data_IF_249254589246
#
_entry.id   IF_249254589246
#
_cell.length_a   1.000
_cell.length_b   1.000
_cell.length_c   1.000
_cell.angle_alpha   90.00
_cell.angle_beta   90.00
_cell.angle_gamma   90.00
#
_symmetry.space_group_name_H-M   'P 1'
#
loop_
_entity.id
_entity.type
_entity.pdbx_description
1 polymer ?
#
# COMPACT_ATOMS: atom_id res chain seq x y z
N UNK A 1 0.75 -8.39 -42.65
CA UNK A 1 -0.35 -8.22 -44.15
C UNK A 1 -0.63 -7.35 -44.23
N UNK A 2 -0.15 -6.23 -45.18
CA UNK A 2 -0.60 -5.10 -45.68
C UNK A 2 -1.94 -4.88 -45.85
N UNK A 3 -2.09 -3.29 -45.28
CA UNK A 3 -3.43 -3.11 -46.35
C UNK A 3 -3.06 -1.12 -46.08
N UNK A 4 -2.94 -0.69 -47.57
CA UNK A 4 -2.40 0.16 -47.96
C UNK A 4 -3.50 1.65 -47.64
N UNK A 5 -2.74 2.66 -47.61
CA UNK A 5 -2.97 3.95 -47.40
C UNK A 5 -3.58 4.68 -48.51
N UNK A 6 -4.74 5.63 -48.76
CA UNK A 6 -4.19 6.81 -49.59
C UNK A 6 -4.90 7.90 -49.43
N UNK A 7 -4.20 9.62 -49.73
CA UNK A 7 -4.15 10.56 -49.56
C UNK A 7 -5.35 11.36 -49.87
N UNK A 8 -5.69 12.52 -49.26
CA UNK A 8 -5.46 13.98 -48.92
C UNK A 8 -6.24 14.53 -50.03
N UNK A 9 -7.07 15.74 -50.05
CA UNK A 9 -7.11 16.56 -50.35
C UNK A 9 -7.68 17.81 -49.82
N UNK A 10 -6.84 18.87 -50.44
CA UNK A 10 -6.89 20.25 -49.81
C UNK A 10 -7.81 20.66 -50.67
N UNK A 11 -8.77 22.21 -49.77
CA UNK A 11 -9.35 22.91 -50.85
C UNK A 11 -9.59 24.08 -50.23
N UNK A 12 -9.19 25.50 -50.60
CA UNK A 12 -8.65 26.64 -49.86
C UNK A 12 -9.94 27.85 -50.22
N UNK A 13 -9.86 28.80 -49.60
CA UNK A 13 -10.37 30.01 -49.59
C UNK A 13 -12.13 30.46 -48.67
N UNK A 14 -11.96 31.13 -47.50
CA UNK A 14 -11.84 32.57 -48.18
C UNK A 14 -13.06 33.54 -48.04
N UNK A 15 -13.72 34.52 -47.04
CA UNK A 15 -13.36 35.52 -46.72
C UNK A 15 -14.26 36.10 -46.01
N UNK A 16 -14.23 37.14 -44.96
CA UNK A 16 -14.78 38.35 -44.19
C UNK A 16 -16.21 38.32 -43.80
N UNK A 17 -16.47 38.99 -42.55
CA UNK A 17 -15.73 40.29 -41.70
C UNK A 17 -16.69 41.14 -40.50
N UNK A 18 -16.16 41.15 -39.65
CA UNK A 18 -17.06 42.28 -38.93
C UNK A 18 -18.36 42.17 -38.18
N UNK A 19 -18.58 42.69 -36.56
CA UNK A 19 -17.36 43.05 -35.82
C UNK A 19 -18.77 43.57 -34.83
N UNK A 20 -17.74 44.14 -33.55
CA UNK A 20 -18.53 45.18 -32.70
C UNK A 20 -19.13 44.12 -31.31
N UNK A 21 -17.96 44.97 -30.36
CA UNK A 21 -17.82 44.94 -28.75
C UNK A 21 -19.51 45.48 -28.23
N UNK A 22 -19.22 45.05 -26.99
CA UNK A 22 -20.03 45.65 -26.16
C UNK A 22 -20.15 45.54 -24.47
N UNK A 23 -19.77 46.57 -24.15
CA UNK A 23 -19.27 46.41 -22.62
C UNK A 23 -20.00 46.55 -21.59
N UNK A 24 -20.41 46.36 -20.49
CA UNK A 24 -20.97 46.63 -19.71
C UNK A 24 -20.58 46.07 -18.17
N UNK A 25 -20.04 47.13 -17.66
CA UNK A 25 -19.71 47.20 -16.15
C UNK A 25 -20.33 46.85 -14.82
N UNK A 26 -19.88 45.35 -14.27
CA UNK A 26 -19.69 45.42 -12.70
C UNK A 26 -21.02 46.55 -11.77
N UNK A 27 -21.39 45.83 -10.64
CA UNK A 27 -20.74 45.72 -9.45
C UNK A 27 -20.30 44.23 -8.53
N UNK A 28 -19.64 43.68 -8.01
CA UNK A 28 -19.07 43.43 -7.01
C UNK A 28 -19.98 43.29 -5.66
N UNK A 29 -20.39 42.45 -4.45
CA UNK A 29 -20.40 42.54 -3.54
C UNK A 29 -18.96 41.78 -2.45
N UNK A 30 -19.14 43.15 -1.63
CA UNK A 30 -17.73 42.80 -0.99
C UNK A 30 -17.82 41.61 0.12
N UNK A 31 -16.80 41.73 0.68
CA UNK A 31 -16.32 40.60 1.51
C UNK A 31 -16.81 41.30 3.20
N UNK A 32 -17.69 40.49 3.66
CA UNK A 32 -17.91 40.31 4.82
C UNK A 32 -16.90 39.95 6.36
N UNK A 33 -16.23 40.05 7.56
CA UNK A 33 -15.86 39.41 8.35
C UNK A 33 -16.60 38.59 9.11
N UNK A 34 -16.15 37.76 10.12
CA UNK A 34 -16.84 36.67 10.84
C UNK A 34 -18.04 37.13 11.82
N UNK A 35 -18.72 36.42 11.59
CA UNK A 35 -19.67 36.21 13.30
C UNK A 35 -19.52 35.36 13.41
N UNK A 36 -18.40 34.97 14.70
CA UNK A 36 -18.76 33.55 15.42
C UNK A 36 -19.74 33.46 15.88
N UNK A 37 -20.35 32.30 15.68
CA UNK A 37 -21.67 31.87 16.47
C UNK A 37 -20.79 30.48 16.95
N UNK A 38 -20.81 30.30 18.67
CA UNK A 38 -20.73 29.70 20.22
C UNK A 38 -21.39 28.30 19.03
N UNK A 39 -20.13 26.93 19.09
CA UNK A 39 -20.32 26.07 19.03
C UNK A 39 -20.97 25.52 20.18
N UNK A 40 -22.20 25.16 21.05
CA UNK A 40 -22.53 24.07 21.63
C UNK A 40 -22.41 22.74 20.95
N UNK A 41 -21.73 21.87 21.33
CA UNK A 41 -21.53 20.86 21.61
C UNK A 41 -20.30 20.01 23.02
N UNK A 42 -21.14 19.82 23.97
CA UNK A 42 -19.63 19.02 24.78
C UNK A 42 -21.09 17.90 25.74
N UNK A 43 -20.82 16.76 25.71
CA UNK A 43 -20.78 16.05 25.84
C UNK A 43 -20.41 14.30 25.46
N UNK A 44 -19.89 13.13 25.72
CA UNK A 44 -18.16 12.90 25.95
C UNK A 44 -17.56 12.27 24.72
N UNK A 45 -16.40 12.39 25.07
CA UNK A 45 -15.29 11.52 24.13
C UNK A 45 -14.48 10.74 24.87
N UNK A 46 -15.39 9.30 25.36
CA UNK A 46 -14.21 8.82 26.10
C UNK A 46 -14.25 7.46 25.34
N UNK A 47 -13.02 7.21 24.50
CA UNK A 47 -12.51 6.16 23.40
C UNK A 47 -10.36 7.09 23.64
N UNK A 48 -9.97 7.50 24.63
CA UNK A 48 -8.67 7.34 24.60
C UNK A 48 -8.01 6.32 24.18
N UNK A 49 -7.44 6.18 23.14
CA UNK A 49 -6.62 5.49 22.97
C UNK A 49 -4.81 5.99 23.58
N UNK A 50 -4.60 5.49 24.26
CA UNK A 50 -3.41 5.90 24.91
C UNK A 50 -2.38 5.57 24.67
N UNK A 51 -1.76 5.88 23.56
CA UNK A 51 0.04 6.17 22.74
C UNK A 51 0.71 6.58 23.68
N UNK A 52 1.31 5.52 24.62
CA UNK A 52 1.99 6.45 25.11
C UNK A 52 3.33 7.36 24.37
N UNK A 53 3.29 8.62 24.83
CA UNK A 53 4.10 9.56 23.72
C UNK A 53 6.26 8.88 24.56
N UNK A 54 6.67 8.13 24.05
CA UNK A 54 7.99 8.05 23.99
C UNK A 54 8.26 9.13 22.64
N UNK A 55 9.17 10.43 23.46
CA UNK A 55 9.58 11.26 22.52
C UNK A 55 11.35 10.57 22.72
N UNK A 56 11.88 9.78 21.19
CA UNK A 56 13.09 10.39 20.60
C UNK A 56 13.27 9.76 19.08
N UNK A 57 12.72 10.42 17.98
CA UNK A 57 13.60 10.27 16.94
C UNK A 57 14.77 9.47 16.76
N UNK A 58 15.21 8.53 16.83
CA UNK A 58 16.79 7.98 16.07
C UNK A 58 16.73 8.53 14.98
N UNK A 59 16.90 9.66 14.16
CA UNK A 59 17.42 10.09 13.09
C UNK A 59 18.55 11.07 13.13
N UNK A 60 19.36 11.52 14.07
CA UNK A 60 20.30 12.08 14.06
C UNK A 60 21.35 11.99 14.81
N UNK A 61 21.55 10.49 14.99
CA UNK A 61 23.11 10.20 15.37
C UNK A 61 23.98 9.38 14.61
N UNK A 62 24.94 10.00 14.16
CA UNK A 62 26.61 9.05 13.37
C UNK A 62 26.40 9.38 12.04
N UNK A 63 26.18 10.37 11.00
CA UNK A 63 27.08 10.84 10.36
C UNK A 63 28.17 12.05 10.94
N UNK A 64 29.29 11.75 11.76
CA UNK A 64 30.61 11.96 11.96
C UNK A 64 31.63 11.35 11.94
N UNK A 65 32.87 11.34 11.83
CA UNK A 65 34.11 10.42 11.40
C UNK A 65 34.34 9.11 10.24
N UNK A 66 34.72 10.31 8.83
CA UNK A 66 35.65 9.96 7.95
C UNK A 66 36.24 10.65 7.92
N UNK A 67 37.32 10.38 8.11
CA UNK A 67 38.73 11.11 7.24
C UNK A 67 39.66 9.94 8.41
N UNK A 68 40.31 9.74 6.76
CA UNK A 68 42.11 8.55 7.01
C UNK A 68 43.11 9.74 8.05
N UNK A 69 44.19 8.59 8.48
CA UNK A 69 45.20 8.15 8.11
C UNK A 69 46.38 7.51 8.79
N UNK A 70 46.87 6.29 8.29
CA UNK A 70 48.17 5.92 8.50
C UNK A 70 48.86 5.02 9.45
N UNK A 71 48.99 4.22 9.45
CA UNK A 71 50.39 3.37 10.43
C UNK A 71 50.35 1.97 10.99
N UNK A 72 50.80 1.09 10.10
CA UNK A 72 51.08 -0.19 10.69
C UNK A 72 52.16 0.35 12.23
N UNK A 73 51.74 -1.05 12.79
CA UNK A 73 53.01 -1.99 12.82
C UNK A 73 53.97 -1.48 14.56
N UNK A 74 53.65 -2.57 15.64
CA UNK A 74 55.18 -3.22 16.83
C UNK A 74 55.18 -2.34 17.49
N UNK A 75 55.67 -3.13 18.93
CA UNK A 75 56.20 -2.24 19.96
C UNK A 75 56.02 -2.60 21.17
N UNK A 76 55.99 -3.55 22.20
CA UNK A 76 55.76 -4.05 23.31
C UNK A 76 57.51 -3.45 24.24
N UNK A 77 56.77 -2.84 25.46
CA UNK A 77 57.73 -2.48 26.86
C UNK A 77 58.72 -0.64 26.34
N UNK A 78 58.56 0.17 27.52
CA UNK A 78 58.51 -0.34 29.32
C UNK A 78 58.37 1.27 30.43
N UNK A 79 58.50 1.00 30.98
CA UNK A 79 58.03 1.73 32.58
C UNK A 79 58.79 2.85 32.48
N UNK A 80 58.92 3.86 32.72
CA UNK A 80 58.42 4.61 34.24
C UNK A 80 58.25 6.18 34.62
N UNK A 81 57.86 6.25 35.36
CA UNK A 81 57.59 7.59 36.38
C UNK A 81 57.50 9.29 35.95
N UNK A 82 56.58 10.06 35.46
CA UNK A 82 56.17 10.70 37.46
C UNK A 82 56.97 11.90 37.27
N UNK A 83 56.49 13.27 38.26
CA UNK A 83 55.12 13.85 38.58
C UNK A 83 54.79 15.14 37.61
N UNK A 84 53.37 15.66 37.68
CA UNK A 84 52.14 15.32 39.01
C UNK A 84 51.34 17.12 38.57
N UNK A 85 50.24 16.87 39.58
CA UNK A 85 49.42 18.14 39.56
C UNK A 85 47.65 17.35 38.70
N UNK A 86 46.49 17.08 39.43
CA UNK A 86 46.30 17.60 40.51
C UNK A 86 44.85 17.39 40.78
N UNK A 87 43.97 17.21 41.91
CA UNK A 87 42.64 16.28 41.72
C UNK A 87 41.61 16.10 41.17
N UNK A 88 40.92 15.25 40.43
CA UNK A 88 40.23 14.86 39.77
C UNK A 88 39.32 13.95 40.30
N UNK A 89 38.55 14.12 41.49
CA UNK A 89 37.57 13.47 42.03
C UNK A 89 36.69 12.46 41.12
N UNK A 90 37.12 11.12 40.60
CA UNK A 90 36.60 10.34 39.51
C UNK A 90 35.22 10.01 40.61
N UNK A 91 34.04 10.42 39.97
CA UNK A 91 33.20 9.67 40.15
C UNK A 91 32.95 8.24 39.29
N UNK A 92 33.31 7.79 40.35
CA UNK A 92 33.01 5.99 39.79
C UNK A 92 31.62 6.07 39.50
N UNK A 93 31.18 6.19 38.29
CA UNK A 93 30.38 5.61 37.43
C UNK A 93 30.41 4.33 37.42
N UNK A 94 30.26 3.86 38.74
CA UNK A 94 29.74 1.97 38.97
C UNK A 94 28.45 2.13 38.06
N UNK A 95 28.90 1.09 36.90
CA UNK A 95 27.74 0.58 36.37
C UNK A 95 26.97 -0.34 37.29
N UNK A 96 25.69 0.12 37.71
CA UNK A 96 24.77 -0.22 38.77
C UNK A 96 24.09 -1.35 37.64
N UNK A 97 24.92 -2.71 37.31
CA UNK A 97 24.00 -3.55 36.80
C UNK A 97 22.63 -3.63 37.02
N UNK A 98 21.90 -2.39 36.64
CA UNK A 98 20.81 -2.35 37.01
C UNK A 98 19.76 -3.90 36.04
N UNK A 99 19.89 -5.11 36.64
CA UNK A 99 19.41 -5.48 36.32
C UNK A 99 17.45 -5.94 36.71
N UNK A 100 17.27 -5.13 35.74
CA UNK A 100 15.42 -4.76 35.36
C UNK A 100 15.43 -6.35 34.57
N UNK A 101 15.60 -7.56 34.84
CA UNK A 101 14.90 -8.30 34.30
C UNK A 101 14.00 -8.16 34.22
N UNK A 102 12.81 -7.56 33.79
CA UNK A 102 11.02 -7.36 33.82
C UNK A 102 11.24 -8.99 33.21
N UNK A 103 10.34 -9.73 33.99
CA UNK A 103 10.13 -11.27 33.77
C UNK A 103 8.95 -11.01 32.39
N UNK A 104 8.30 -10.53 32.38
CA UNK A 104 7.35 -9.92 31.18
C UNK A 104 8.09 -9.33 29.95
N UNK A 105 9.33 -8.65 29.75
CA UNK A 105 10.04 -8.42 28.28
C UNK A 105 11.05 -9.58 28.15
N UNK A 106 11.83 -10.45 29.34
CA UNK A 106 12.33 -11.77 28.76
C UNK A 106 10.74 -12.89 28.46
N UNK A 107 9.79 -12.84 29.27
CA UNK A 107 9.06 -13.75 28.45
C UNK A 107 8.31 -13.26 26.80
N UNK A 108 8.34 -11.73 26.78
CA UNK A 108 7.82 -11.25 25.72
C UNK A 108 9.17 -11.77 24.74
N UNK A 109 10.06 -11.43 24.66
CA UNK A 109 11.44 -11.70 24.08
C UNK A 109 11.79 -13.34 24.11
N UNK A 110 11.53 -13.77 24.71
CA UNK A 110 11.46 -15.79 24.12
C UNK A 110 10.18 -16.05 23.45
N UNK A 111 8.96 -15.42 23.44
CA UNK A 111 7.91 -15.36 22.61
C UNK A 111 8.33 -15.22 21.43
N UNK A 112 9.07 -13.94 20.93
CA UNK A 112 9.35 -13.63 20.29
C UNK A 112 10.23 -13.97 19.50
N UNK A 113 11.01 -14.75 19.73
CA UNK A 113 12.01 -15.98 19.32
C UNK A 113 11.33 -17.29 19.29
N UNK A 114 10.90 -17.74 20.25
CA UNK A 114 10.09 -18.68 19.55
C UNK A 114 8.89 -18.55 18.22
N UNK A 115 9.05 -17.36 17.97
CA UNK A 115 7.52 -16.81 16.73
C UNK A 115 8.32 -17.66 15.71
N UNK A 116 7.70 -18.26 14.67
CA UNK A 116 7.70 -19.03 13.37
C UNK A 116 7.67 -17.91 12.38
N UNK A 117 7.58 -16.51 12.73
CA UNK A 117 7.48 -15.81 12.14
C UNK A 117 9.31 -15.34 11.36
N UNK A 118 9.59 -15.31 9.97
CA UNK A 118 11.00 -14.72 10.28
C UNK A 118 11.37 -13.18 10.56
N UNK A 119 12.16 -12.92 11.33
CA UNK A 119 13.41 -11.84 11.80
C UNK A 119 13.63 -11.00 10.79
N UNK A 120 14.17 -9.76 11.07
CA UNK A 120 14.90 -8.88 10.68
C UNK A 120 16.29 -9.62 10.59
N UNK A 121 16.59 -10.44 11.98
CA UNK A 121 18.02 -11.09 12.15
C UNK A 121 18.29 -12.39 11.01
N UNK A 122 17.11 -12.69 10.59
CA UNK A 122 17.19 -13.85 9.81
C UNK A 122 18.15 -13.67 8.44
N UNK A 123 19.08 -14.46 8.34
CA UNK A 123 19.65 -14.41 7.09
C UNK A 123 18.78 -14.04 5.68
N UNK A 124 18.81 -13.26 5.15
CA UNK A 124 18.81 -13.14 3.45
C UNK A 124 19.73 -14.10 2.73
N UNK A 125 19.52 -14.64 2.06
CA UNK A 125 20.23 -15.56 1.25
C UNK A 125 20.49 -14.31 0.24
N UNK A 126 22.60 -14.96 0.26
CA UNK A 126 22.54 -14.31 -0.91
C UNK A 126 22.07 -14.56 -2.62
N UNK A 127 22.08 -15.43 -2.66
CA UNK A 127 21.41 -16.31 -3.79
C UNK A 127 19.74 -16.37 -3.69
N UNK A 128 19.26 -16.21 -4.61
CA UNK A 128 17.30 -16.61 -3.97
C UNK A 128 17.24 -17.99 -4.17
N UNK A 129 16.06 -18.41 -3.31
CA UNK A 129 15.78 -19.80 -3.46
C UNK A 129 14.52 -19.89 -4.71
N UNK A 130 14.40 -20.86 -4.72
CA UNK A 130 13.10 -21.10 -5.84
C UNK A 130 11.93 -20.86 -4.88
N UNK A 131 11.44 -21.16 -3.73
CA UNK A 131 10.52 -20.87 -2.61
C UNK A 131 11.54 -19.98 -2.07
N UNK A 132 10.94 -18.78 -1.66
CA UNK A 132 11.69 -18.12 -0.37
C UNK A 132 11.12 -18.45 0.93
N UNK A 133 11.82 -19.11 1.76
CA UNK A 133 10.90 -19.45 3.11
C UNK A 133 9.67 -18.87 3.44
N UNK A 134 9.85 -17.04 3.24
CA UNK A 134 8.46 -16.58 3.66
C UNK A 134 7.22 -16.54 2.90
N UNK A 135 7.60 -17.26 2.16
CA UNK A 135 6.39 -17.46 1.00
C UNK A 135 5.89 -18.79 1.22
N UNK A 136 6.82 -19.87 2.04
CA UNK A 136 6.76 -21.14 2.02
C UNK A 136 5.66 -20.76 3.51
N UNK A 137 5.78 -20.52 4.70
CA UNK A 137 5.35 -20.35 5.39
C UNK A 137 3.98 -19.78 5.25
N UNK A 138 3.52 -19.06 4.26
CA UNK A 138 2.18 -18.12 3.93
C UNK A 138 1.78 -19.14 3.31
N UNK A 139 1.78 -20.24 2.58
CA UNK A 139 1.30 -21.14 1.83
C UNK A 139 1.24 -22.19 3.28
N UNK A 140 1.93 -22.31 4.05
CA UNK A 140 1.94 -24.16 4.77
C UNK A 140 0.85 -23.34 5.84
N UNK A 141 0.64 -22.04 5.85
CA UNK A 141 -0.35 -21.52 6.61
C UNK A 141 -1.66 -21.55 6.46
N UNK A 142 -1.92 -21.93 5.42
CA UNK A 142 -2.98 -22.07 4.77
C UNK A 142 -3.63 -23.71 5.14
N UNK A 143 -4.95 -23.70 5.73
CA UNK A 143 -5.38 -25.13 5.96
C UNK A 143 -6.56 -25.57 4.57
N UNK A 144 -6.07 -26.86 4.10
CA UNK A 144 -6.75 -26.80 2.93
C UNK A 144 -7.44 -27.65 2.81
N UNK A 145 -7.27 -28.78 4.06
CA UNK A 145 -8.51 -29.27 4.71
C UNK A 145 -10.03 -29.30 4.85
N UNK A 146 -9.19 -27.77 5.87
CA UNK A 146 -10.22 -27.22 6.15
C UNK A 146 -11.46 -26.46 5.06
N UNK A 147 -10.78 -25.77 4.14
CA UNK A 147 -11.59 -25.07 3.27
C UNK A 147 -12.20 -26.28 2.44
N UNK A 148 -11.50 -27.28 2.18
CA UNK A 148 -12.54 -28.30 1.44
C UNK A 148 -13.60 -28.59 1.58
N UNK A 149 -14.01 -28.67 3.51
CA UNK A 149 -15.50 -28.81 3.75
C UNK A 149 -15.97 -27.72 3.60
N UNK A 150 -15.23 -26.50 3.75
CA UNK A 150 -16.37 -25.19 4.12
C UNK A 150 -16.53 -24.36 2.46
N UNK A 151 -15.63 -24.51 1.48
CA UNK A 151 -15.93 -23.42 -0.14
C UNK A 151 -15.07 -24.31 -0.45
N UNK A 152 -15.75 -25.32 -1.67
CA UNK A 152 -15.40 -25.93 -2.77
C UNK A 152 -14.22 -25.35 -3.96
N UNK A 153 -14.84 -23.88 -3.95
CA UNK A 153 -14.32 -22.93 -4.61
C UNK A 153 -13.18 -22.06 -4.40
N UNK A 154 -13.06 -21.82 -2.94
CA UNK A 154 -11.68 -21.15 -2.49
C UNK A 154 -10.84 -22.22 -2.16
N UNK A 155 -11.33 -23.54 -2.07
CA UNK A 155 -10.39 -24.64 -2.10
C UNK A 155 -9.65 -25.04 -3.31
N UNK A 156 -10.45 -25.43 -4.20
CA UNK A 156 -10.03 -25.61 -5.54
C UNK A 156 -9.16 -24.32 -5.64
N UNK A 157 -9.09 -23.16 -5.72
CA UNK A 157 -8.34 -22.30 -6.00
C UNK A 157 -7.14 -21.84 -4.99
N UNK A 158 -7.41 -22.16 -3.79
CA UNK A 158 -6.26 -22.19 -2.66
C UNK A 158 -5.10 -23.13 -3.44
N UNK A 159 -5.38 -24.76 -3.80
CA UNK A 159 -4.84 -25.89 -4.12
C UNK A 159 -4.06 -25.66 -5.21
N UNK A 160 -4.71 -24.66 -6.42
CA UNK A 160 -3.92 -24.31 -7.57
C UNK A 160 -3.05 -23.07 -7.20
N UNK A 161 -2.90 -22.22 -5.94
CA UNK A 161 -2.18 -21.45 -5.76
C UNK A 161 -1.04 -22.33 -5.31
N UNK A 162 -1.10 -22.87 -4.46
CA UNK A 162 -0.14 -23.37 -3.60
C UNK A 162 0.90 -24.12 -4.41
N UNK A 163 0.02 -25.31 -5.33
CA UNK A 163 0.48 -26.08 -6.44
C UNK A 163 1.61 -25.72 -7.05
N UNK A 164 1.11 -24.09 -7.70
CA UNK A 164 1.82 -23.05 -8.69
C UNK A 164 3.75 -22.84 -8.01
N UNK A 165 3.11 -22.26 -6.85
CA UNK A 165 4.35 -22.29 -5.86
C UNK A 165 5.23 -23.42 -5.49
N UNK A 166 4.64 -24.70 -5.58
CA UNK A 166 5.24 -25.72 -4.98
C UNK A 166 6.09 -25.97 -6.41
N UNK A 167 5.51 -25.64 -7.60
CA UNK A 167 6.83 -26.26 -8.60
C UNK A 167 7.52 -24.97 -9.14
N UNK A 168 7.30 -24.08 -8.45
CA UNK A 168 8.11 -23.06 -8.48
C UNK A 168 8.09 -22.11 -9.57
N UNK A 169 6.66 -22.06 -10.21
CA UNK A 169 5.52 -20.87 -11.17
C UNK A 169 5.16 -19.57 -10.37
N UNK A 170 4.93 -19.05 -11.25
CA UNK A 170 4.37 -18.12 -10.79
C UNK A 170 2.63 -17.75 -10.90
N UNK A 171 1.96 -16.60 -10.75
CA UNK A 171 0.75 -16.48 -11.58
C UNK A 171 0.37 -16.56 -13.29
N UNK A 172 -0.96 -17.18 -13.51
CA UNK A 172 -0.69 -17.29 -14.71
C UNK A 172 -2.40 -17.08 -14.97
N UNK A 173 -2.88 -16.88 -16.45
CA UNK A 173 -4.23 -17.47 -16.28
C UNK A 173 -5.45 -17.76 -15.99
N UNK A 174 -5.33 -18.94 -15.42
CA UNK A 174 -5.94 -19.41 -14.33
C UNK A 174 -6.16 -19.28 -12.88
N UNK A 175 -4.45 -18.10 -12.27
CA UNK A 175 -4.81 -18.13 -11.08
C UNK A 175 -5.58 -16.61 -11.36
N UNK A 176 -5.31 -15.89 -11.90
CA UNK A 176 -6.13 -14.38 -12.18
C UNK A 176 -7.70 -14.46 -12.39
N UNK A 177 -8.09 -15.76 -13.09
CA UNK A 177 -9.60 -16.16 -13.20
C UNK A 177 -10.08 -16.17 -11.92
N UNK A 178 -9.48 -17.28 -11.27
CA UNK A 178 -9.37 -17.48 -9.88
C UNK A 178 -9.01 -15.80 -8.87
N UNK A 179 -8.68 -15.23 -9.03
CA UNK A 179 -8.56 -13.75 -8.26
C UNK A 179 -9.81 -13.03 -8.45
N UNK A 180 -10.28 -13.18 -9.56
CA UNK A 180 -11.61 -12.05 -10.28
C UNK A 180 -12.49 -12.85 -9.62
N UNK A 181 -12.79 -13.93 -9.69
CA UNK A 181 -13.87 -15.02 -8.72
C UNK A 181 -14.29 -14.75 -7.44
N UNK A 182 -12.62 -14.81 -6.89
CA UNK A 182 -13.39 -14.48 -5.28
C UNK A 182 -12.68 -13.11 -5.26
N UNK A 183 -12.21 -12.13 -5.70
CA UNK A 183 -12.22 -10.84 -5.29
C UNK A 183 -13.21 -10.24 -4.42
N UNK A 184 -15.11 -11.01 -5.16
CA UNK A 184 -15.99 -10.35 -3.70
C UNK A 184 -15.80 -10.57 -2.49
N UNK A 185 -15.68 -11.92 -2.50
CA UNK A 185 -15.17 -12.77 -1.18
C UNK A 185 -14.32 -11.91 -0.01
N UNK A 186 -12.99 -11.86 -0.86
CA UNK A 186 -12.01 -10.90 -0.48
C UNK A 186 -12.46 -9.51 0.20
N UNK A 187 -12.96 -9.05 -0.68
CA UNK A 187 -13.52 -7.69 -0.29
C UNK A 187 -14.68 -7.77 1.17
N UNK A 188 -15.28 -8.55 0.94
CA UNK A 188 -16.25 -8.89 2.26
C UNK A 188 -15.34 -9.10 3.18
N UNK A 189 -14.60 -10.17 3.34
CA UNK A 189 -13.75 -10.34 4.47
C UNK A 189 -12.54 -8.92 4.81
N UNK A 190 -11.59 -8.32 3.97
CA UNK A 190 -11.40 -6.91 4.50
C UNK A 190 -12.09 -6.03 4.90
N UNK A 191 -13.89 -5.49 4.31
CA UNK A 191 -14.93 -5.32 4.81
C UNK A 191 -14.93 -5.40 6.44
N UNK A 192 -15.24 -6.68 6.49
CA UNK A 192 -15.32 -6.91 8.03
C UNK A 192 -14.17 -6.59 9.27
N UNK A 193 -12.97 -6.83 8.37
CA UNK A 193 -11.90 -6.66 9.01
C UNK A 193 -11.15 -5.16 9.24
N UNK A 194 -12.03 -4.33 8.42
CA UNK A 194 -11.42 -2.91 8.62
C UNK A 194 -12.55 -1.87 8.54
N UNK A 195 -13.66 -1.95 9.67
CA UNK A 195 -14.70 -0.90 9.24
C UNK A 195 -14.40 0.53 8.27
N UNK A 196 -15.11 0.87 7.82
CA UNK A 196 -14.90 2.12 7.16
C UNK A 196 -13.92 1.96 5.50
N UNK A 197 -13.76 0.58 5.55
CA UNK A 197 -12.97 0.89 4.14
C UNK A 197 -14.14 0.82 3.16
N UNK A 198 -15.02 0.49 3.25
CA UNK A 198 -16.34 0.58 2.31
C UNK A 198 -15.91 -0.18 0.54
N UNK A 199 -14.99 -0.81 0.69
CA UNK A 199 -14.51 -1.69 -0.65
C UNK A 199 -15.81 -2.15 -1.42
N UNK A 200 -16.21 -1.95 -2.48
CA UNK A 200 -16.61 -2.42 -3.93
C UNK A 200 -15.81 -2.87 -4.99
N UNK A 201 -16.64 -4.25 -5.17
CA UNK A 201 -15.82 -4.68 -6.65
C UNK A 201 -16.84 -4.48 -7.66
N UNK A 202 -17.09 -4.36 -8.97
CA UNK A 202 -17.69 -4.18 -10.09
C UNK A 202 -17.15 -4.87 -11.13
N UNK A 203 -17.69 -5.69 -12.19
CA UNK A 203 -17.46 -6.22 -13.36
C UNK A 203 -16.85 -5.90 -14.38
N UNK A 204 -17.63 -4.70 -14.92
CA UNK A 204 -16.98 -4.03 -15.86
C UNK A 204 -17.56 -2.31 -15.49
N UNK A 205 -16.78 -1.45 -16.25
CA UNK A 205 -17.03 -0.15 -16.31
C UNK A 205 -18.34 0.61 -16.12
N UNK A 206 -19.17 -0.20 -16.71
CA UNK A 206 -20.68 0.52 -16.77
C UNK A 206 -21.88 0.11 -15.08
N UNK A 207 -21.36 -0.57 -14.60
CA UNK A 207 -21.63 -1.27 -13.15
C UNK A 207 -20.87 -0.27 -12.32
N UNK A 208 -19.90 0.16 -12.56
CA UNK A 208 -19.15 0.72 -11.56
C UNK A 208 -19.49 2.61 -11.41
N UNK A 209 -19.44 2.73 -12.81
CA UNK A 209 -20.04 4.45 -12.87
C UNK A 209 -21.50 4.62 -12.64
N UNK A 210 -22.59 3.67 -13.11
CA UNK A 210 -24.00 3.38 -12.12
C UNK A 210 -23.80 3.71 -11.40
N UNK A 211 -22.79 2.98 -10.00
CA UNK A 211 -22.60 2.77 -8.60
C UNK A 211 -22.91 4.10 -8.02
N UNK A 212 -21.17 4.73 -8.47
CA UNK A 212 -21.18 5.83 -8.26
C UNK A 212 -22.13 7.29 -8.36
N UNK A 213 -22.18 7.18 -9.66
CA UNK A 213 -23.58 8.14 -9.49
C UNK A 213 -24.66 7.85 -8.44
N UNK A 214 -25.35 6.65 -8.25
CA UNK A 214 -26.06 6.03 -7.20
C UNK A 214 -25.88 6.47 -5.51
N UNK A 215 -24.78 6.29 -5.33
CA UNK A 215 -23.73 6.77 -4.27
C UNK A 215 -23.71 8.12 -3.83
N UNK A 216 -23.77 8.97 -4.72
CA UNK A 216 -23.20 10.34 -4.89
C UNK A 216 -24.77 11.15 -4.88
N UNK A 217 -25.69 10.74 -5.74
CA UNK A 217 -26.67 10.96 -5.37
C UNK A 217 -27.64 10.82 -3.99
N UNK A 218 -27.05 9.33 -3.37
CA UNK A 218 -27.77 9.12 -1.36
C UNK A 218 -26.95 10.41 -0.72
N UNK A 219 -26.04 10.45 -1.12
CA UNK A 219 -24.73 11.39 -0.55
C UNK A 219 -25.84 12.84 -0.56
N UNK A 220 -26.06 13.53 -2.02
CA UNK A 220 -26.96 14.53 -1.94
C UNK A 220 -27.85 14.43 -1.31
N UNK A 221 -28.81 13.62 -0.94
CA UNK A 221 -29.92 13.38 -0.42
C UNK A 221 -30.25 13.23 1.32
N UNK A 222 -29.22 12.35 1.71
CA UNK A 222 -29.38 12.24 3.30
C UNK A 222 -28.27 13.12 3.90
N UNK A 223 -27.25 14.14 3.12
CA UNK A 223 -26.17 14.90 3.60
C UNK A 223 -25.21 13.78 4.64
N UNK A 224 -25.08 12.83 4.04
CA UNK A 224 -24.22 12.02 5.22
C UNK A 224 -22.70 11.98 3.79
N UNK A 225 -21.34 12.14 4.39
CA UNK A 225 -20.36 12.06 3.15
C UNK A 225 -20.19 10.55 3.39
N UNK A 226 -19.63 10.05 1.85
CA UNK A 226 -19.28 9.00 2.04
C UNK A 226 -18.19 8.78 1.48
N UNK A 227 -17.08 7.84 1.95
CA UNK A 227 -15.67 7.26 1.50
C UNK A 227 -15.61 5.87 1.26
N UNK A 228 -15.36 5.46 0.01
CA UNK A 228 -15.47 4.19 -0.38
C UNK A 228 -14.30 3.79 -1.40
N UNK A 229 -14.12 2.50 -1.35
CA UNK A 229 -12.79 2.16 -2.55
C UNK A 229 -13.73 1.15 -3.55
N UNK A 230 -13.53 1.31 -4.81
CA UNK A 230 -13.78 0.24 -6.12
C UNK A 230 -12.58 -0.32 -6.78
N UNK A 231 -12.49 -1.92 -7.03
CA UNK A 231 -11.95 -2.18 -7.48
C UNK A 231 -12.81 -2.79 -8.96
N UNK A 232 -12.50 -2.71 -9.72
CA UNK A 232 -13.23 -2.77 -11.08
C UNK A 232 -12.38 -2.95 -12.35
N UNK A 233 -12.86 -3.36 -13.72
CA UNK A 233 -11.89 -3.46 -14.94
C UNK A 233 -12.13 -2.10 -15.91
N UNK A 234 -10.86 -1.51 -16.04
CA UNK A 234 -11.34 0.20 -16.30
C UNK A 234 -12.13 0.27 -17.50
N UNK A 235 -11.36 -0.63 -18.58
CA UNK A 235 -11.33 -0.65 -19.87
C UNK A 235 -12.97 -1.12 -20.64
N UNK A 236 -13.57 -0.54 -21.38
CA UNK A 236 -14.74 -1.30 -22.22
C UNK A 236 -14.58 -2.80 -22.62
N UNK A 237 -14.88 -3.63 -22.10
CA UNK A 237 -14.86 -5.27 -22.84
C UNK A 237 -13.50 -5.97 -22.38
N UNK A 238 -12.27 -5.01 -21.45
CA UNK A 238 -11.56 -5.76 -20.51
C UNK A 238 -12.30 -6.93 -19.44
N UNK A 239 -11.41 -7.36 -19.06
CA UNK A 239 -12.28 -8.11 -18.17
C UNK A 239 -10.81 -8.88 -17.09
N UNK A 240 -9.40 -8.51 -17.92
CA UNK A 240 -8.64 -8.98 -17.21
C UNK A 240 -7.65 -8.33 -16.16
N UNK A 241 -7.31 -6.68 -16.85
CA UNK A 241 -6.94 -5.60 -16.30
C UNK A 241 -7.57 -5.08 -15.40
N UNK A 242 -7.39 -4.79 -13.43
CA UNK A 242 -8.27 -4.30 -12.68
C UNK A 242 -7.49 -3.37 -12.27
N UNK A 243 -8.41 -1.81 -11.82
CA UNK A 243 -7.68 -0.76 -11.08
C UNK A 243 -8.19 -0.72 -10.06
N UNK A 244 -7.64 0.32 -8.94
CA UNK A 244 -8.12 1.21 -7.41
C UNK A 244 -8.92 1.98 -7.75
N UNK A 245 -10.06 2.33 -7.51
CA UNK A 245 -10.34 3.71 -7.21
C UNK A 245 -10.39 4.21 -5.10
N UNK A 246 -9.95 5.28 -4.94
CA UNK A 246 -10.55 5.53 -3.62
C UNK A 246 -11.22 7.18 -3.62
N UNK A 247 -12.52 7.17 -3.40
CA UNK A 247 -13.44 7.63 -4.31
C UNK A 247 -14.18 8.43 -2.43
N UNK A 248 -14.02 10.20 -2.22
CA UNK A 248 -14.60 11.19 -1.89
C UNK A 248 -15.83 11.74 -1.94
N UNK A 249 -17.06 10.96 -1.47
CA UNK A 249 -18.07 11.91 -1.62
C UNK A 249 -18.67 13.16 -0.64
N UNK A 250 -19.20 14.31 -0.63
CA UNK A 250 -19.35 15.60 0.10
C UNK A 250 -20.66 15.97 -0.14
N UNK A 251 -21.53 16.20 0.72
CA UNK A 251 -22.66 17.02 0.74
C UNK A 251 -22.10 18.31 0.09
N UNK A 252 -22.91 18.23 -1.24
CA UNK A 252 -22.93 20.02 -1.88
C UNK A 252 -21.60 20.04 -3.36
N UNK A 253 -20.89 19.06 -2.97
CA UNK A 253 -19.35 18.76 -3.54
C UNK A 253 -19.84 17.79 -4.80
N UNK A 254 -19.30 17.98 -6.12
CA UNK A 254 -18.95 16.98 -6.33
C UNK A 254 -17.84 15.75 -6.23
N UNK A 255 -18.03 14.13 -6.51
CA UNK A 255 -16.94 13.87 -6.13
C UNK A 255 -15.95 13.69 -6.78
N UNK A 256 -14.70 13.22 -5.61
CA UNK A 256 -13.35 13.50 -6.07
C UNK A 256 -12.65 11.48 -5.76
N UNK A 257 -12.46 11.65 -6.94
CA UNK A 257 -12.03 9.81 -7.31
C UNK A 257 -10.56 10.24 -7.68
N UNK A 258 -9.79 9.30 -7.14
CA UNK A 258 -8.35 8.97 -7.39
C UNK A 258 -8.39 7.65 -8.07
N UNK A 259 -8.24 7.26 -9.02
CA UNK A 259 -7.45 6.02 -9.76
C UNK A 259 -6.13 5.95 -9.17
N UNK A 260 -5.83 4.47 -8.86
CA UNK A 260 -4.42 4.22 -8.77
C UNK A 260 -4.45 2.91 -9.14
N UNK A 261 -2.94 2.65 -9.96
CA UNK A 261 -2.18 2.01 -10.52
C UNK A 261 -0.94 1.03 -10.17
N UNK A 262 -1.13 0.11 -10.03
CA UNK A 262 0.32 -0.65 -10.11
C UNK A 262 1.15 -1.29 -11.06
N UNK A 263 0.74 -1.28 -12.02
CA UNK A 263 1.07 -1.80 -13.46
C UNK A 263 2.06 -0.30 -14.26
N UNK A 264 1.63 -0.11 -15.98
CA UNK A 264 2.12 0.28 -16.35
C UNK A 264 1.49 1.85 -16.52
N UNK A 265 1.57 3.65 -16.77
CA UNK A 265 0.88 4.57 -16.89
C UNK A 265 0.15 4.53 -17.88
N UNK A 266 0.27 3.72 -18.87
CA UNK A 266 -0.33 4.36 -20.52
C UNK A 266 -1.61 3.69 -20.41
N UNK A 267 -2.01 2.69 -19.69
CA UNK A 267 -3.49 2.57 -19.98
C UNK A 267 -4.11 3.08 -18.95
N UNK A 268 -3.42 4.25 -18.08
CA UNK A 268 -3.93 5.27 -16.81
C UNK A 268 -4.71 6.14 -17.97
N UNK A 269 -4.05 6.85 -18.46
CA UNK A 269 -4.80 7.79 -19.46
C UNK A 269 -6.42 8.00 -20.39
N UNK A 270 -6.17 6.41 -20.81
CA UNK A 270 -7.33 5.78 -21.67
C UNK A 270 -8.46 5.78 -20.62
N UNK A 271 -7.40 4.44 -19.16
CA UNK A 271 -9.10 4.41 -18.29
C UNK A 271 -9.73 5.51 -17.67
N UNK A 272 -8.72 7.19 -17.76
CA UNK A 272 -9.37 8.04 -16.91
C UNK A 272 -10.38 8.64 -18.24
N UNK A 273 -10.03 8.93 -19.46
CA UNK A 273 -10.89 9.18 -19.97
C UNK A 273 -11.97 8.69 -20.09
N UNK A 274 -12.42 7.46 -19.84
CA UNK A 274 -13.49 6.63 -20.14
C UNK A 274 -14.79 6.69 -18.86
N UNK A 275 -13.77 7.02 -17.87
CA UNK A 275 -14.69 7.35 -16.48
C UNK A 275 -14.72 8.86 -16.49
N UNK A 276 -14.33 9.93 -16.94
CA UNK A 276 -14.06 11.29 -16.92
C UNK A 276 -15.83 11.36 -17.76
N UNK A 277 -15.81 10.27 -19.30
CA UNK A 277 -16.53 10.54 -20.02
C UNK A 277 -17.67 10.06 -19.35
N UNK A 278 -17.81 8.92 -18.41
CA UNK A 278 -19.36 8.33 -18.08
C UNK A 278 -19.47 9.67 -16.99
N UNK A 279 -18.57 9.99 -16.39
CA UNK A 279 -18.64 10.68 -15.09
C UNK A 279 -18.10 12.44 -15.14
N UNK A 280 -18.91 13.53 -15.91
CA UNK A 280 -18.38 14.33 -16.27
C UNK A 280 -18.31 15.61 -14.94
N UNK A 281 -18.55 15.58 -14.18
CA UNK A 281 -18.39 16.15 -13.08
C UNK A 281 -17.83 15.82 -12.16
N UNK A 282 -17.23 14.65 -11.87
CA UNK A 282 -16.12 14.10 -11.10
C UNK A 282 -14.89 15.04 -11.21
N UNK A 283 -13.98 15.48 -10.24
CA UNK A 283 -12.79 15.29 -10.22
C UNK A 283 -11.89 14.09 -9.79
N UNK A 284 -10.96 13.63 -11.05
CA UNK A 284 -10.52 12.63 -11.42
C UNK A 284 -9.11 12.87 -11.32
N UNK A 285 -8.17 12.55 -10.41
CA UNK A 285 -6.75 12.17 -10.59
C UNK A 285 -5.93 10.69 -10.90
N UNK A 286 -5.28 10.63 -11.43
CA UNK A 286 -4.60 9.23 -11.54
C UNK A 286 -3.29 9.29 -10.91
N UNK A 287 -3.24 8.69 -9.77
CA UNK A 287 -1.92 8.11 -9.41
C UNK A 287 -1.85 6.57 -9.32
N UNK A 288 -0.41 6.04 -9.22
CA UNK A 288 0.10 5.20 -9.28
C UNK A 288 1.53 4.58 -8.31
N UNK A 289 1.65 3.21 -8.10
CA UNK A 289 3.14 2.96 -7.81
C UNK A 289 3.86 2.05 -8.98
N UNK A 290 3.62 1.62 -9.46
CA UNK A 290 4.76 1.27 -10.93
C UNK A 290 5.35 0.03 -10.54
N UNK A 291 4.79 -0.93 -9.85
CA UNK A 291 5.77 -1.80 -8.77
C UNK A 291 5.13 -3.01 -9.33
N UNK A 292 4.44 -3.33 -10.24
CA UNK A 292 3.59 -4.58 -10.80
C UNK A 292 4.91 -4.73 -12.08
N UNK A 293 5.03 -5.85 -12.21
CA UNK A 293 5.74 -6.35 -13.49
C UNK A 293 5.20 -7.59 -13.73
N UNK A 294 4.17 -8.36 -13.27
CA UNK A 294 3.71 -9.56 -13.72
C UNK A 294 2.43 -8.87 -14.69
N UNK A 295 1.76 -10.23 -15.78
CA UNK A 295 1.00 -9.92 -15.90
C UNK A 295 -0.74 -10.04 -15.26
N UNK A 296 -0.18 -10.90 -14.42
CA UNK A 296 -1.58 -11.57 -13.77
C UNK A 296 -2.02 -11.35 -12.92
N UNK A 297 -1.26 -10.52 -12.07
CA UNK A 297 -1.54 -10.02 -10.39
C UNK A 297 -2.37 -8.80 -10.53
N UNK A 298 -2.53 -7.79 -11.04
CA UNK A 298 -3.47 -6.50 -10.95
C UNK A 298 -4.65 -6.65 -10.42
N UNK A 299 -5.32 -7.70 -9.87
CA UNK A 299 -5.94 -7.96 -9.33
C UNK A 299 -5.85 -7.96 -7.46
N UNK A 300 -4.84 -8.67 -7.33
CA UNK A 300 -3.97 -8.72 -5.93
C UNK A 300 -3.57 -7.30 -5.37
N UNK A 301 -2.81 -6.81 -6.64
CA UNK A 301 -2.54 -5.14 -6.45
C UNK A 301 -3.45 -4.40 -5.81
N UNK A 302 -4.71 -4.74 -6.96
CA UNK A 302 -6.01 -3.53 -6.65
C UNK A 302 -6.53 -3.67 -5.29
N UNK A 303 -6.38 -5.20 -5.08
CA UNK A 303 -6.69 -5.39 -3.53
C UNK A 303 -5.68 -5.17 -2.32
N UNK A 304 -4.24 -5.13 -2.45
CA UNK A 304 -3.55 -4.22 -2.10
C UNK A 304 -4.03 -2.91 -1.89
N UNK A 305 -3.76 -2.34 -2.97
CA UNK A 305 -3.91 -0.88 -2.82
C UNK A 305 -5.23 0.10 -2.17
N UNK A 306 -6.46 -0.66 -2.60
CA UNK A 306 -7.50 0.09 -1.56
C UNK A 306 -7.66 -0.58 0.01
N UNK A 307 -6.80 -1.37 0.43
CA UNK A 307 -6.61 -1.62 2.02
C UNK A 307 -5.48 -0.45 2.29
N UNK A 308 -4.06 -0.22 1.37
CA UNK A 308 -3.83 1.05 1.45
C UNK A 308 -4.24 2.43 1.29
N UNK A 309 -4.34 2.41 0.36
CA UNK A 309 -5.85 4.15 0.18
C UNK A 309 -6.70 4.15 1.53
N UNK A 310 -7.47 3.27 1.96
CA UNK A 310 -7.66 3.44 3.47
C UNK A 310 -6.94 3.85 4.66
N UNK A 311 -5.41 2.60 5.01
CA UNK A 311 -4.92 2.36 5.93
C UNK A 311 -4.34 4.57 6.03
N UNK A 312 -4.08 4.71 4.40
CA UNK A 312 -3.15 6.65 4.70
C UNK A 312 -4.24 7.31 4.39
N UNK A 313 -5.74 7.19 4.56
CA UNK A 313 -6.38 8.38 4.37
C UNK A 313 -6.41 9.72 5.14
N UNK A 314 -6.14 9.45 5.68
CA UNK A 314 -5.88 11.10 6.52
C UNK A 314 -4.60 11.51 5.82
N UNK A 315 -3.36 10.81 5.58
CA UNK A 315 -2.43 11.71 4.82
C UNK A 315 -1.68 11.55 3.75
N UNK A 316 -1.85 10.80 2.92
CA UNK A 316 -1.64 10.59 1.74
C UNK A 316 -3.08 10.77 0.43
N UNK A 317 -3.62 9.95 0.70
CA UNK A 317 -5.22 10.23 0.25
C UNK A 317 -5.62 11.31 0.35
N UNK A 318 -5.53 12.23 1.65
CA UNK A 318 -6.54 13.33 1.50
C UNK A 318 -5.71 14.15 0.75
N UNK A 319 -4.30 14.27 0.75
CA UNK A 319 -3.37 15.40 -0.07
C UNK A 319 -3.78 14.67 -1.54
N UNK A 320 -3.87 13.91 -2.03
CA UNK A 320 -4.42 13.53 -3.20
C UNK A 320 -5.47 13.93 -3.52
N UNK A 321 -6.71 13.80 -2.84
CA UNK A 321 -8.31 14.24 -3.29
C UNK A 321 -8.41 16.24 -2.96
N UNK A 322 -7.10 16.65 -2.29
CA UNK A 322 -7.19 17.87 -1.99
C UNK A 322 -6.55 18.96 -3.12
N UNK A 323 -6.33 17.70 -3.84
CA UNK A 323 -5.52 17.80 -5.88
C UNK A 323 -3.89 18.36 -5.42
N UNK A 324 -3.28 18.22 -4.33
CA UNK A 324 -1.70 18.21 -4.24
C UNK A 324 -1.17 17.46 -5.44
N UNK A 325 -0.03 17.98 -6.13
CA UNK A 325 0.97 17.64 -7.24
C UNK A 325 2.01 16.28 -6.32
N UNK A 326 2.26 15.77 -6.77
CA UNK A 326 3.70 14.80 -6.36
C UNK A 326 3.68 14.53 -4.82
N UNK A 327 2.64 14.23 -4.54
CA UNK A 327 2.58 13.54 -3.18
C UNK A 327 3.17 12.50 -3.14
N UNK A 328 4.45 12.08 -2.29
CA UNK A 328 5.23 10.57 -2.56
C UNK A 328 4.52 9.55 -1.61
N UNK A 329 4.70 8.76 -2.82
CA UNK A 329 3.69 7.60 -2.57
C UNK A 329 4.78 6.67 -0.94
N UNK A 330 3.51 6.51 -0.11
CA UNK A 330 4.47 5.80 0.58
C UNK A 330 4.69 4.33 1.15
N UNK A 331 5.95 4.34 1.45
CA UNK A 331 6.53 2.86 1.53
C UNK A 331 5.72 1.76 1.95
N UNK A 332 4.82 1.85 2.71
CA UNK A 332 3.78 0.97 2.74
C UNK A 332 2.92 0.23 1.41
N UNK A 333 3.14 0.98 -0.10
CA UNK A 333 2.21 0.76 -1.35
C UNK A 333 3.96 0.00 -1.79
N UNK A 334 4.76 0.30 -1.63
CA UNK A 334 5.99 -0.61 -2.51
C UNK A 334 6.18 -2.11 -1.67
N UNK A 335 5.83 -2.34 -0.81
CA UNK A 335 5.50 -3.86 0.03
C UNK A 335 5.73 -5.13 -1.12
N UNK A 336 5.69 -5.04 -2.33
CA UNK A 336 4.98 -5.75 -2.86
C UNK A 336 6.00 -5.17 -4.42
N UNK A 337 6.51 -5.00 -4.07
CA UNK A 337 7.43 -4.23 -5.69
C UNK A 337 8.20 -5.30 -6.40
N UNK A 338 7.71 -5.80 -7.55
CA UNK A 338 8.80 -7.00 -7.92
C UNK A 338 10.04 -7.17 -8.62
N UNK A 339 10.46 -5.53 -8.70
CA UNK A 339 11.82 -5.35 -9.32
C UNK A 339 12.56 -5.05 -7.95
N UNK A 340 13.57 -5.63 -7.83
CA UNK A 340 14.75 -5.44 -7.05
C UNK A 340 15.35 -4.28 -7.17
N UNK A 341 16.13 -4.29 -7.92
CA UNK A 341 16.42 -2.86 -8.34
C UNK A 341 16.03 -1.01 -8.19
N UNK A 342 14.23 -1.42 -8.54
CA UNK A 342 13.31 -0.22 -7.94
C UNK A 342 13.33 0.20 -6.75
N UNK A 343 13.57 -0.95 -5.61
CA UNK A 343 13.47 -1.07 -4.31
C UNK A 343 15.02 -0.55 -3.64
N UNK A 344 15.67 -1.02 -4.40
CA UNK A 344 17.47 -0.74 -3.98
C UNK A 344 17.52 0.66 -4.26
N UNK A 345 17.21 0.99 -5.02
CA UNK A 345 17.38 2.53 -5.71
C UNK A 345 15.91 3.68 -5.40
N UNK A 346 15.37 2.81 -4.27
CA UNK A 346 14.21 4.22 -3.71
C UNK A 346 14.79 4.82 -2.48
N UNK A 347 14.37 6.13 -2.31
CA UNK A 347 14.94 6.46 -0.88
C UNK A 347 13.97 6.39 -0.20
N UNK A 348 13.00 5.28 0.41
CA UNK A 348 12.81 4.65 1.10
C UNK A 348 12.48 3.36 1.58
N UNK A 349 13.98 3.01 0.95
CA UNK A 349 14.57 1.64 1.09
C UNK A 349 14.41 1.40 2.43
N UNK A 350 15.08 2.17 3.80
CA UNK A 350 15.24 1.77 4.81
C UNK A 350 14.20 1.99 5.90
N UNK A 351 12.95 2.33 5.16
CA UNK A 351 11.74 2.96 6.02
C UNK A 351 11.24 1.59 5.90
N UNK A 352 10.81 1.68 7.49
CA UNK A 352 10.31 0.38 8.30
C UNK A 352 8.38 0.34 7.95
N UNK A 353 8.08 -1.29 6.94
CA UNK A 353 6.78 -1.41 6.60
C UNK A 353 5.86 -2.17 7.31
N UNK A 354 6.63 -2.79 8.20
CA UNK A 354 5.65 -3.81 9.75
C UNK A 354 4.71 -3.01 9.80
N UNK A 355 3.73 -3.24 10.69
CA UNK A 355 2.71 -3.07 11.89
C UNK A 355 3.95 -3.25 12.86
N UNK A 356 4.72 -3.85 13.53
CA UNK A 356 5.26 -3.71 14.42
C UNK A 356 6.33 -2.94 13.89
N UNK A 357 6.74 -1.70 14.39
CA UNK A 357 8.10 -1.31 13.97
C UNK A 357 9.26 -0.71 15.05
N UNK A 358 8.73 -2.04 16.33
CA UNK A 358 9.80 -1.31 17.40
C UNK A 358 10.35 -2.80 17.48
N UNK A 359 9.55 -4.09 17.74
CA UNK A 359 9.53 -5.27 17.50
C UNK A 359 10.82 -6.13 16.64
N UNK A 360 11.33 -7.54 17.58
CA UNK A 360 12.15 -8.12 16.91
C UNK A 360 11.72 -8.73 15.02
N UNK A 361 10.42 -8.51 14.42
CA UNK A 361 9.96 -8.45 13.19
C UNK A 361 10.14 -7.58 12.74
N UNK A 362 10.19 -6.34 13.25
CA UNK A 362 10.41 -5.11 12.36
C UNK A 362 11.58 -5.21 11.40
N UNK A 363 10.82 -4.34 10.20
CA UNK A 363 11.38 -4.88 8.61
C UNK A 363 11.55 -3.22 7.75
N UNK A 364 12.79 -3.33 7.41
CA UNK A 364 12.89 -2.64 5.82
C UNK A 364 12.02 -2.43 5.09
N UNK A 365 11.56 -1.90 4.08
CA UNK A 365 11.35 -1.81 2.85
C UNK A 365 12.45 -2.78 1.70
N UNK A 366 13.65 -2.66 1.97
CA UNK A 366 14.71 -3.54 1.23
C UNK A 366 14.76 -4.75 1.63
N UNK A 367 14.76 -5.03 3.13
CA UNK A 367 14.85 -6.21 3.77
C UNK A 367 13.73 -7.32 3.11
N UNK A 368 12.60 -6.41 3.13
CA UNK A 368 11.43 -7.39 2.80
C UNK A 368 10.97 -7.77 1.21
N UNK A 369 11.62 -6.68 0.42
CA UNK A 369 12.13 -7.25 -0.83
C UNK A 369 12.98 -8.45 -1.63
N UNK A 370 13.93 -8.06 -0.36
CA UNK A 370 15.08 -9.18 -1.04
C UNK A 370 14.53 -10.27 -0.35
N UNK A 371 14.07 -10.71 1.38
CA UNK A 371 13.35 -11.82 1.72
C UNK A 371 12.27 -12.42 0.67
N UNK A 372 11.80 -11.46 0.20
CA UNK A 372 11.09 -12.64 -0.96
C UNK A 372 11.57 -12.89 -2.52
N UNK A 373 12.69 -12.46 -2.90
CA UNK A 373 13.38 -13.13 -4.15
C UNK A 373 13.35 -14.29 -4.28
N UNK A 374 13.26 -14.87 -5.61
CA UNK A 374 12.94 -15.80 -5.85
C UNK A 374 13.82 -16.09 -7.04
N UNK A 375 14.46 -17.51 -7.35
CA UNK A 375 15.26 -17.59 -8.70
C UNK A 375 14.04 -18.88 -9.32
N UNK A 376 13.45 -18.86 -9.95
CA UNK A 376 11.95 -19.87 -10.63
C UNK A 376 12.49 -20.01 -12.39
N UNK A 377 11.43 -20.66 -12.98
CA UNK A 377 11.47 -20.72 -14.55
C UNK A 377 11.38 -19.56 -15.22
N UNK A 378 10.92 -18.52 -14.47
CA UNK A 378 10.35 -17.06 -15.33
C UNK A 378 11.99 -16.31 -15.35
N UNK A 379 12.72 -16.90 -14.29
CA UNK A 379 14.00 -15.84 -13.78
C UNK A 379 13.66 -15.14 -12.46
N UNK A 380 14.90 -14.57 -11.69
CA UNK A 380 14.71 -14.01 -10.86
C UNK A 380 13.56 -12.76 -10.53
N UNK A 381 12.93 -13.02 -9.34
CA UNK A 381 12.03 -12.23 -8.73
C UNK A 381 11.39 -12.23 -7.46
N UNK A 382 10.67 -11.17 -7.23
CA UNK A 382 10.06 -10.93 -5.73
C UNK A 382 8.84 -11.42 -5.80
N UNK A 383 8.21 -12.52 -4.95
CA UNK A 383 7.32 -13.28 -5.01
C UNK A 383 6.17 -12.59 -3.75
N UNK A 384 6.70 -11.37 -3.05
CA UNK A 384 5.79 -10.88 -2.13
C UNK A 384 4.27 -10.84 -2.54
N UNK A 385 3.94 -10.41 -3.88
CA UNK A 385 2.21 -10.05 -3.98
C UNK A 385 1.85 -11.47 -4.08
N UNK A 386 2.28 -12.91 -4.31
CA UNK A 386 2.07 -14.13 -4.02
C UNK A 386 1.88 -14.27 -2.70
N UNK A 387 2.72 -14.09 -1.81
CA UNK A 387 2.27 -13.93 -0.06
C UNK A 387 1.38 -12.84 0.47
N UNK A 388 1.15 -11.82 -0.38
CA UNK A 388 -0.47 -11.52 -0.25
C UNK A 388 -1.37 -12.49 -0.49
N UNK A 389 -1.79 -12.69 -1.79
CA UNK A 389 -2.49 -13.87 -1.76
C UNK A 389 -3.05 -14.96 -1.51
N UNK A 390 -1.46 -15.71 -0.77
CA UNK A 390 -1.81 -16.58 0.21
C UNK A 390 -2.57 -16.11 1.66
N UNK A 391 -2.42 -14.99 2.11
CA UNK A 391 -2.91 -14.44 3.31
C UNK A 391 -4.23 -14.11 3.16
N UNK A 392 -4.46 -13.41 1.88
CA UNK A 392 -6.26 -12.86 2.02
C UNK A 392 -7.04 -14.78 1.18
N UNK A 393 -6.34 -15.51 1.01
CA UNK A 393 -7.01 -17.10 0.69
C UNK A 393 -7.35 -17.19 2.28
N UNK A 394 -6.24 -17.14 3.33
CA UNK A 394 -6.07 -17.88 4.80
C UNK A 394 -7.40 -17.18 5.65
N UNK A 395 -7.22 -15.81 4.88
CA UNK A 395 -8.01 -14.95 6.30
C UNK A 395 -9.94 -15.37 5.34
N UNK A 396 -9.43 -15.25 4.22
CA UNK A 396 -11.35 -15.95 3.79
C UNK A 396 -11.90 -17.10 4.60
N UNK A 397 -11.05 -18.51 4.35
CA UNK A 397 -11.35 -19.15 5.30
C UNK A 397 -11.42 -19.17 6.70
N UNK A 398 -10.95 -18.35 7.39
CA UNK A 398 -10.81 -18.09 8.97
C UNK A 398 -12.63 -17.38 8.79
N UNK A 399 -12.83 -16.50 8.17
CA UNK A 399 -14.07 -15.86 7.94
C UNK A 399 -15.10 -16.60 7.62
N UNK A 400 -14.88 -17.37 6.85
CA UNK A 400 -16.00 -18.64 6.37
C UNK A 400 -16.10 -19.30 7.74
N UNK A 401 -15.02 -20.11 8.25
CA UNK A 401 -15.12 -20.86 9.65
C UNK A 401 -15.84 -19.80 10.38
N UNK A 402 -15.53 -18.69 11.06
CA UNK A 402 -16.58 -17.97 12.03
C UNK A 402 -17.90 -17.43 11.62
N UNK A 403 -17.83 -17.28 10.56
CA UNK A 403 -19.82 -16.43 10.38
C UNK A 403 -20.28 -18.19 10.40
N UNK A 404 -20.15 -19.35 10.35
CA UNK A 404 -21.21 -20.74 10.46
C UNK A 404 -21.32 -20.92 11.47
N UNK A 405 -20.83 -20.29 12.85
CA UNK A 405 -21.33 -20.57 14.22
C UNK A 405 -22.47 -19.63 14.31
N UNK A 406 -22.83 -18.83 13.69
CA UNK A 406 -23.94 -17.93 13.61
C UNK A 406 -24.92 -18.28 12.56
N UNK A 407 -24.93 -19.03 12.43
CA UNK A 407 -26.40 -20.14 11.00
C UNK A 407 -27.08 -21.10 11.27
#
# INVERSE_FOLDING_TARGET
MNISGLNRRQGTQAENTEGASSSVNTPQPQRGAGRRLQRQDALPTDTRYSANQTSASPQSARAAGRYEAGGSSSGTQDTQQAEGLGPSSSFLLQRQGGGRDHPGLVSFHEMMQNSPKASRADAIPEQPEAIPKRLLEKMEGINLPQLAFRNTELHEYATTVCDQVKNGRGANEEIMAGDIKLLPLFAQVENSRNPGLNLQVFKNEKECCKAIKEQNNTVQQNKQPLNMRIIYPPLKGAKDHHVTLDIQMRPGHRPSIVMFESAEADLLMYARGTLASALPRAKIKVDGSFIQRSKYDCIMYSLNNAIKLFKHHDEYTARLHNGEKHVPVPATFLKHAQSKSLVENHPEKDTTVTKDKGGLHAETLLHRNQAYRSDRSAGEHVTSIEGFRMQEIKRAGEFLAANRVRA
#
